data_IF_159469797697
#
_entry.id   IF_159469797697
#
_cell.length_a   1.000
_cell.length_b   1.000
_cell.length_c   1.000
_cell.angle_alpha   90.00
_cell.angle_beta   90.00
_cell.angle_gamma   90.00
#
_symmetry.space_group_name_H-M   'P 1'
#
loop_
_entity.id
_entity.type
_entity.pdbx_description
1 polymer ?
#
# COMPACT_ATOMS: atom_id res chain seq x y z
N UNK A 1 -7.41 19.91 -20.55
CA UNK A 1 -6.04 19.34 -19.76
C UNK A 1 -5.86 17.79 -20.10
N UNK A 2 -4.41 17.49 -20.70
CA UNK A 2 -4.41 16.05 -21.34
C UNK A 2 -3.70 15.10 -20.12
N UNK A 3 -4.33 14.50 -19.40
CA UNK A 3 -4.09 12.50 -18.54
C UNK A 3 -3.44 11.87 -19.66
N UNK A 4 -2.34 12.54 -20.39
CA UNK A 4 -1.37 11.78 -21.39
C UNK A 4 -0.40 10.49 -20.05
N UNK A 5 -1.01 9.46 -19.68
CA UNK A 5 0.21 8.32 -19.04
C UNK A 5 -1.02 7.87 -18.19
N UNK A 6 -2.08 8.45 -17.22
CA UNK A 6 -2.24 7.55 -15.97
C UNK A 6 -3.75 6.44 -16.61
N UNK A 7 -3.11 4.87 -16.21
CA UNK A 7 -4.20 4.45 -16.34
C UNK A 7 -4.47 3.68 -15.36
N UNK A 8 -6.02 4.01 -15.62
CA UNK A 8 -6.82 3.69 -14.11
C UNK A 8 -7.12 1.96 -14.12
N UNK A 9 -6.19 1.21 -13.20
CA UNK A 9 -6.06 -0.35 -13.06
C UNK A 9 -7.08 -0.99 -12.62
N UNK A 10 -8.01 0.23 -11.58
CA UNK A 10 -9.34 -0.55 -11.34
C UNK A 10 -10.34 0.23 -10.40
N UNK A 11 -11.59 0.22 -10.20
CA UNK A 11 -12.19 0.87 -9.51
C UNK A 11 -13.25 -0.02 -9.01
N UNK A 12 -13.68 0.06 -7.40
CA UNK A 12 -14.85 -0.91 -7.18
C UNK A 12 -15.63 -0.15 -6.92
N UNK A 13 -16.84 -0.34 -7.93
CA UNK A 13 -18.46 0.24 -7.86
C UNK A 13 -18.92 0.33 -6.56
N UNK A 14 -19.60 0.70 -6.73
CA UNK A 14 -20.57 1.15 -5.33
C UNK A 14 -22.14 0.03 -5.22
N UNK A 15 -22.26 -0.82 -6.72
CA UNK A 15 -23.32 -1.48 -7.27
C UNK A 15 -22.46 -3.25 -6.69
N UNK A 16 -21.09 -3.49 -7.09
CA UNK A 16 -20.29 -4.56 -6.55
C UNK A 16 -20.04 -4.30 -5.10
N UNK A 17 -20.00 -3.40 -4.65
CA UNK A 17 -19.70 -3.78 -2.96
C UNK A 17 -20.55 -2.23 -1.81
N UNK A 18 -21.80 -3.18 -1.72
CA UNK A 18 -22.50 -2.49 -1.01
C UNK A 18 -22.12 -1.94 0.39
N UNK A 19 -21.35 -2.93 1.09
CA UNK A 19 -20.61 -2.53 2.17
C UNK A 19 -19.59 -1.31 2.47
N UNK A 20 -19.33 -1.09 1.59
CA UNK A 20 -18.38 -0.17 0.87
C UNK A 20 -19.21 1.35 0.30
N UNK A 21 -20.25 1.02 0.32
CA UNK A 21 -20.88 1.84 -0.30
C UNK A 21 -21.02 2.92 -0.32
N UNK A 22 -20.93 3.31 0.87
CA UNK A 22 -21.54 4.59 1.39
C UNK A 22 -21.02 5.62 2.65
N UNK A 23 -19.32 4.79 3.19
CA UNK A 23 -18.56 5.83 3.27
C UNK A 23 -17.46 4.64 4.25
N UNK A 24 -16.31 4.50 3.57
CA UNK A 24 -15.42 3.65 5.06
C UNK A 24 -14.61 4.70 6.09
N UNK A 25 -15.01 4.16 7.05
CA UNK A 25 -13.70 4.68 8.48
C UNK A 25 -12.84 4.15 7.99
N UNK A 26 -12.09 3.33 7.56
CA UNK A 26 -10.76 2.89 7.34
C UNK A 26 -10.50 2.75 5.81
N UNK A 27 -8.84 3.14 5.49
CA UNK A 27 -8.72 2.52 4.12
C UNK A 27 -6.94 1.53 4.25
N UNK A 28 -7.04 0.68 3.82
CA UNK A 28 -5.70 0.12 4.35
C UNK A 28 -4.51 -0.33 2.94
N UNK A 29 -3.77 0.00 2.90
CA UNK A 29 -2.79 -0.32 2.03
C UNK A 29 -2.02 -1.18 2.22
N UNK A 30 -1.27 -2.52 1.36
CA UNK A 30 -0.40 -3.00 1.90
C UNK A 30 -0.34 -4.47 1.03
N UNK A 31 -0.22 -5.63 1.32
CA UNK A 31 -0.16 -7.26 0.72
C UNK A 31 -0.08 -7.89 1.83
N UNK A 32 -0.85 -9.42 1.48
CA UNK A 32 -1.08 -10.45 2.38
C UNK A 32 -0.25 -11.31 1.54
N UNK A 33 -0.02 -12.22 2.07
CA UNK A 33 1.26 -13.33 1.46
C UNK A 33 0.50 -14.62 2.24
N UNK A 34 -0.24 -15.51 1.28
CA UNK A 34 -0.91 -16.77 2.22
C UNK A 34 0.15 -17.92 1.63
N UNK A 35 0.56 -18.56 2.24
CA UNK A 35 1.57 -20.26 2.41
C UNK A 35 0.67 -21.55 2.46
N UNK A 36 -0.65 -21.80 2.09
CA UNK A 36 -1.07 -22.38 2.21
C UNK A 36 -0.75 -24.28 1.85
N UNK A 37 -0.19 -24.98 2.51
CA UNK A 37 0.64 -26.04 2.76
C UNK A 37 1.91 -25.83 2.96
N UNK A 38 2.54 -25.22 3.60
CA UNK A 38 3.59 -25.20 4.20
C UNK A 38 4.62 -26.71 4.36
N UNK A 39 5.22 -25.93 2.76
CA UNK A 39 6.83 -26.16 3.07
C UNK A 39 7.32 -25.31 3.79
N UNK A 40 8.43 -25.72 4.55
CA UNK A 40 9.62 -25.22 5.96
C UNK A 40 9.94 -23.84 5.15
N UNK A 41 9.43 -23.32 4.03
CA UNK A 41 10.06 -22.16 3.74
C UNK A 41 8.94 -20.73 3.64
N UNK A 42 9.10 -19.55 3.74
CA UNK A 42 8.21 -18.65 3.93
C UNK A 42 8.12 -17.72 2.58
N UNK A 43 7.21 -17.44 1.97
CA UNK A 43 7.19 -16.60 0.78
C UNK A 43 7.73 -15.12 1.15
N UNK A 44 8.53 -15.10 0.02
CA UNK A 44 8.94 -13.47 0.20
C UNK A 44 7.90 -12.19 -0.27
N UNK A 45 8.09 -11.58 0.31
CA UNK A 45 6.99 -9.99 0.37
C UNK A 45 7.79 -9.13 -0.74
N UNK A 46 7.10 -8.45 -1.75
CA UNK A 46 7.60 -7.10 -2.60
C UNK A 46 8.94 -7.04 -3.45
N UNK A 47 10.10 -6.71 -2.67
CA UNK A 47 11.22 -7.08 -3.86
C UNK A 47 12.27 -8.14 -3.00
N UNK A 48 11.93 -8.81 -1.89
CA UNK A 48 12.52 -10.37 -1.35
C UNK A 48 13.43 -10.02 -0.11
N UNK A 49 13.33 -8.49 -0.12
CA UNK A 49 13.97 -7.87 1.10
C UNK A 49 13.19 -7.23 2.48
N UNK A 50 13.80 -7.02 3.62
CA UNK A 50 13.35 -6.51 4.68
C UNK A 50 13.49 -5.12 4.13
N UNK A 51 11.79 -4.24 4.06
CA UNK A 51 11.92 -2.99 3.47
C UNK A 51 12.83 -1.78 4.26
N UNK A 52 13.12 -0.46 3.45
CA UNK A 52 13.84 0.35 3.72
C UNK A 52 13.39 1.40 3.08
N UNK A 53 13.55 2.66 3.36
CA UNK A 53 13.40 3.88 2.75
C UNK A 53 14.30 4.25 1.49
N UNK A 54 14.41 3.22 0.88
CA UNK A 54 15.16 3.48 -0.80
C UNK A 54 14.38 2.69 -1.45
N UNK A 55 13.85 3.67 -2.81
CA UNK A 55 13.17 3.12 -3.74
C UNK A 55 13.98 2.57 -4.53
N UNK A 56 15.36 2.13 -4.12
CA UNK A 56 15.94 1.34 -5.05
C UNK A 56 16.29 -0.38 -4.64
N UNK A 57 16.08 -0.48 -3.68
CA UNK A 57 15.98 -1.58 -2.70
C UNK A 57 14.66 -2.23 -2.10
N UNK A 58 13.56 -1.57 -1.89
CA UNK A 58 12.32 -1.82 -1.74
C UNK A 58 11.19 -1.98 -2.89
N UNK A 59 10.35 -2.62 -2.27
CA UNK A 59 9.22 -2.32 -3.30
C UNK A 59 8.14 -1.22 -2.19
N UNK A 60 7.53 -0.48 -3.05
CA UNK A 60 6.55 1.06 -2.76
C UNK A 60 5.73 1.35 -3.78
N UNK A 61 4.35 1.97 -2.68
CA UNK A 61 3.60 2.85 -3.62
C UNK A 61 3.44 4.52 -2.92
N UNK A 62 3.86 4.91 -4.43
CA UNK A 62 4.21 6.44 -4.32
C UNK A 62 3.03 7.14 -4.82
N UNK A 63 2.84 8.46 -4.16
CA UNK A 63 1.30 9.22 -4.66
C UNK A 63 0.55 9.19 -3.74
N UNK A 64 0.67 8.07 -2.21
CA UNK A 64 -1.02 7.76 -1.70
C UNK A 64 -1.17 8.97 -1.32
N UNK A 65 -2.56 8.61 -1.84
CA UNK A 65 -3.91 9.76 -1.30
C UNK A 65 -5.11 8.66 -0.45
N UNK A 66 -6.12 9.65 -0.39
CA UNK A 66 -7.07 8.94 -0.27
C UNK A 66 -8.55 10.28 -0.69
N UNK A 67 -9.00 9.33 -1.21
CA UNK A 67 -10.70 10.26 -1.73
C UNK A 67 -11.64 10.73 -0.08
N UNK A 68 -11.64 12.00 0.15
CA UNK A 68 -12.13 12.22 0.84
C UNK A 68 -13.96 12.80 0.82
N UNK A 69 -15.10 12.76 1.73
CA UNK A 69 -15.93 13.01 1.91
C UNK A 69 -16.57 14.21 0.91
N UNK A 70 -15.83 15.17 0.84
CA UNK A 70 -15.96 16.25 -0.63
C UNK A 70 -15.50 15.85 -1.98
N UNK A 71 -15.35 14.73 -2.26
CA UNK A 71 -14.54 13.94 -3.22
C UNK A 71 -13.56 14.57 -3.84
N UNK A 72 -12.36 14.86 -2.70
CA UNK A 72 -11.26 15.40 -3.25
C UNK A 72 -9.95 14.45 -2.67
N UNK A 73 -8.79 14.26 -3.53
CA UNK A 73 -7.77 13.63 -2.95
C UNK A 73 -7.30 14.68 -2.35
N UNK A 74 -6.81 13.90 -0.64
CA UNK A 74 -6.33 14.60 0.47
C UNK A 74 -5.25 13.64 0.72
N UNK A 75 -3.98 14.18 1.38
CA UNK A 75 -2.87 13.36 2.18
C UNK A 75 -3.89 12.22 3.37
N UNK A 76 -3.19 11.21 3.26
CA UNK A 76 -3.55 10.45 4.52
C UNK A 76 -3.08 10.50 5.31
N UNK A 77 -4.00 11.10 6.92
CA UNK A 77 -3.31 12.07 8.22
C UNK A 77 -3.81 10.51 9.24
N UNK A 78 -3.00 10.20 10.12
CA UNK A 78 -3.10 9.36 11.32
C UNK A 78 -2.90 8.15 10.90
N UNK A 79 -1.79 7.97 10.16
CA UNK A 79 -1.88 6.51 9.63
C UNK A 79 -0.67 5.27 10.62
N UNK A 80 -1.39 4.27 10.70
CA UNK A 80 -0.75 3.42 11.28
C UNK A 80 -0.09 1.84 10.48
N UNK A 81 0.75 1.65 11.45
CA UNK A 81 1.94 0.25 10.18
C UNK A 81 1.09 -0.87 11.35
N UNK A 82 1.14 -1.90 10.28
CA UNK A 82 0.76 -3.38 10.83
C UNK A 82 1.21 -4.25 10.31
N UNK A 83 2.05 -5.54 10.76
CA UNK A 83 2.78 -6.82 10.02
C UNK A 83 2.74 -7.80 10.63
N UNK A 84 2.23 -8.74 10.60
CA UNK A 84 2.53 -10.37 11.03
C UNK A 84 3.61 -10.81 10.67
N UNK A 85 4.20 -11.09 11.26
CA UNK A 85 6.06 -11.72 11.48
C UNK A 85 7.53 -10.58 11.41
N UNK A 86 7.36 -9.92 12.29
CA UNK A 86 8.32 -8.88 12.30
C UNK A 86 9.36 -9.40 13.13
N UNK A 87 10.67 -9.61 12.49
CA UNK A 87 10.95 -8.53 11.57
C UNK A 87 11.22 -8.81 10.45
N UNK A 88 10.85 -9.84 10.15
CA UNK A 88 11.25 -10.82 8.27
C UNK A 88 10.04 -10.17 7.24
N UNK A 89 9.26 -9.38 7.74
CA UNK A 89 8.04 -8.29 6.83
C UNK A 89 8.05 -6.94 7.70
N UNK A 90 8.26 -6.25 6.64
CA UNK A 90 7.62 -4.78 7.01
C UNK A 90 7.07 -3.92 6.81
N UNK A 91 6.18 -3.34 6.68
CA UNK A 91 5.69 -1.88 6.19
C UNK A 91 6.60 -0.47 6.92
N UNK A 92 7.15 0.17 6.08
CA UNK A 92 7.46 1.71 6.21
C UNK A 92 6.61 2.84 5.59
N UNK A 93 6.18 3.97 6.38
CA UNK A 93 5.23 4.90 5.83
C UNK A 93 6.06 6.24 5.87
N UNK A 94 6.64 6.85 4.96
CA UNK A 94 7.60 7.86 4.93
C UNK A 94 6.29 9.43 3.84
N UNK A 95 5.95 10.06 5.01
CA UNK A 95 5.03 11.54 4.60
C UNK A 95 5.60 12.02 3.23
N UNK A 96 4.77 13.10 3.14
CA UNK A 96 5.38 13.55 1.48
C UNK A 96 6.11 13.93 1.52
N UNK A 97 6.83 13.81 0.31
CA UNK A 97 8.06 14.43 0.44
C UNK A 97 8.28 15.43 -0.50
N UNK A 98 7.84 15.71 -1.96
CA UNK A 98 7.21 16.85 -2.60
C UNK A 98 6.26 16.07 -3.93
N UNK A 99 5.96 17.16 -4.68
CA UNK A 99 4.86 17.13 -5.92
C UNK A 99 5.08 15.65 -6.51
N UNK A 100 6.46 15.11 -6.79
CA UNK A 100 6.43 14.12 -7.89
C UNK A 100 6.44 12.98 -6.84
N UNK A 101 7.21 12.53 -5.85
CA UNK A 101 7.19 11.90 -4.96
C UNK A 101 6.11 11.52 -4.05
N UNK A 102 5.26 12.54 -3.39
CA UNK A 102 4.12 13.06 -2.58
C UNK A 102 4.38 11.99 -1.47
N UNK A 103 3.03 11.09 -0.75
CA UNK A 103 3.52 10.04 0.55
C UNK A 103 4.07 8.51 -0.75
N UNK A 104 5.19 8.12 0.34
CA UNK A 104 5.69 7.11 -0.23
C UNK A 104 5.34 5.95 1.18
N UNK A 105 4.64 4.30 0.40
CA UNK A 105 4.84 3.18 1.12
C UNK A 105 6.17 2.50 0.90
N UNK A 106 6.76 1.69 1.79
CA UNK A 106 7.62 0.82 1.42
C UNK A 106 7.33 -0.52 1.92
N UNK A 107 7.48 -1.08 1.55
CA UNK A 107 7.13 -2.89 2.07
C UNK A 107 7.84 -4.06 1.14
N UNK A 108 8.05 -5.16 1.84
CA UNK A 108 8.56 -6.24 1.84
C UNK A 108 9.18 -7.25 2.77
N UNK A 109 9.61 -8.36 2.84
CA UNK A 109 10.00 -9.18 3.30
C UNK A 109 10.87 -10.13 3.01
N UNK A 110 11.78 -10.71 4.07
CA UNK A 110 12.58 -12.27 3.25
C UNK A 110 11.54 -13.39 3.84
N UNK A 111 12.51 -14.47 3.09
CA UNK A 111 12.18 -16.20 3.52
C UNK A 111 13.38 -15.81 4.67
N UNK A 112 12.04 -16.47 5.71
CA UNK A 112 12.68 -16.92 7.16
C UNK A 112 13.85 -17.56 6.68
#
# INVERSE_FOLDING_TARGET
MNDSGKVLVGYWPKSLFTSLAEVTSQVEWGGEINNPGASSVQPEMGSGVVATYSTRLSAFFQQVMIVNESFQNVQPDDTEKDADCSPYYQALDRDSHDAYWGRLIFFGGTHG
#
